data_IF_667343306167
#
_entry.id   IF_667343306167
#
_cell.length_a   1.000
_cell.length_b   1.000
_cell.length_c   1.000
_cell.angle_alpha   90.00
_cell.angle_beta   90.00
_cell.angle_gamma   90.00
#
_symmetry.space_group_name_H-M   'P 1'
#
loop_
_entity.id
_entity.type
_entity.pdbx_description
1 polymer ?
#
# COMPACT_ATOMS: atom_id res chain seq x y z
N UNK A 1 32.16 -46.77 -2.27
CA UNK A 1 31.14 -45.98 -3.38
C UNK A 1 30.42 -45.38 -2.96
N UNK A 2 30.38 -43.81 -2.76
CA UNK A 2 29.07 -43.21 -2.16
C UNK A 2 27.90 -42.55 -3.10
N UNK A 3 27.00 -42.53 -2.53
CA UNK A 3 25.48 -41.87 -2.94
C UNK A 3 25.26 -41.04 -1.61
N UNK A 4 25.69 -40.00 -1.72
CA UNK A 4 25.43 -38.81 -0.95
C UNK A 4 23.76 -38.55 -1.54
N UNK A 5 23.36 -38.59 -0.62
CA UNK A 5 21.56 -38.05 -1.03
C UNK A 5 21.70 -36.84 -0.94
N UNK A 6 21.37 -36.33 -1.90
CA UNK A 6 21.67 -34.76 -1.65
C UNK A 6 20.33 -34.12 -0.92
N UNK A 7 20.52 -33.62 0.50
CA UNK A 7 19.05 -32.61 1.13
C UNK A 7 18.31 -31.65 -0.20
N UNK A 8 17.08 -31.87 -0.43
CA UNK A 8 16.96 -31.03 -1.41
C UNK A 8 15.88 -29.84 -0.56
N UNK A 9 17.22 -28.82 -1.11
CA UNK A 9 16.40 -27.51 0.19
C UNK A 9 14.93 -27.25 -0.54
N UNK A 10 14.06 -27.69 -0.32
CA UNK A 10 12.84 -27.18 -0.09
C UNK A 10 12.66 -26.15 0.64
N UNK A 11 13.20 -24.96 -0.30
CA UNK A 11 12.40 -23.70 0.04
C UNK A 11 11.42 -23.11 0.02
N UNK A 12 11.15 -23.77 1.55
CA UNK A 12 10.12 -22.69 1.93
C UNK A 12 9.89 -21.44 2.14
N UNK A 13 9.25 -21.49 1.48
CA UNK A 13 9.01 -19.45 0.94
C UNK A 13 7.99 -19.25 1.98
N UNK A 14 8.13 -19.12 3.35
CA UNK A 14 7.79 -18.89 4.74
C UNK A 14 7.72 -17.20 5.02
N UNK A 15 7.42 -16.48 4.03
CA UNK A 15 7.56 -14.93 4.25
C UNK A 15 6.31 -14.65 4.09
N UNK A 16 5.48 -14.47 5.12
CA UNK A 16 4.39 -13.52 4.78
C UNK A 16 4.50 -11.91 5.18
N UNK A 17 4.92 -11.65 4.02
CA UNK A 17 5.97 -10.25 3.18
C UNK A 17 5.13 -10.48 1.67
N UNK A 18 3.82 -9.30 1.82
CA UNK A 18 3.73 -9.12 0.02
C UNK A 18 4.51 -9.78 -0.94
N UNK A 19 3.96 -10.59 -1.71
CA UNK A 19 4.42 -11.13 -2.68
C UNK A 19 4.86 -10.22 -3.81
N UNK A 20 6.15 -11.05 -4.56
CA UNK A 20 6.78 -10.30 -5.31
C UNK A 20 5.46 -9.44 -6.66
N UNK A 21 4.67 -11.12 -6.89
CA UNK A 21 3.48 -10.67 -7.76
C UNK A 21 2.65 -9.64 -7.36
N UNK A 22 2.51 -9.42 -6.07
CA UNK A 22 1.29 -8.30 -5.52
C UNK A 22 1.98 -6.87 -5.88
N UNK A 23 3.56 -6.90 -5.81
CA UNK A 23 3.79 -5.35 -6.16
C UNK A 23 4.34 -5.25 -7.43
N UNK A 24 4.34 -5.85 -8.38
CA UNK A 24 4.63 -5.55 -9.68
C UNK A 24 2.89 -5.42 -10.18
N UNK A 25 1.87 -5.94 -9.36
CA UNK A 25 0.84 -5.98 -9.87
C UNK A 25 0.53 -4.77 -9.40
N UNK A 26 1.04 -4.14 -8.36
CA UNK A 26 0.32 -2.77 -7.82
C UNK A 26 1.67 -1.49 -8.84
N UNK A 27 2.30 -1.96 -8.94
CA UNK A 27 2.82 -1.03 -10.09
C UNK A 27 2.65 -0.34 -11.06
N UNK A 28 2.26 -1.85 -11.86
CA UNK A 28 1.43 -1.68 -12.86
C UNK A 28 0.19 -0.94 -13.01
N UNK A 29 -0.66 -0.98 -12.16
CA UNK A 29 -1.82 -0.41 -11.95
C UNK A 29 -1.62 1.18 -11.72
N UNK A 30 -0.18 1.70 -10.56
CA UNK A 30 0.17 2.85 -11.06
C UNK A 30 1.33 3.29 -12.27
N UNK A 31 1.35 2.44 -13.22
CA UNK A 31 2.13 2.87 -14.56
C UNK A 31 0.94 2.74 -15.93
N UNK A 32 -0.43 2.48 -15.23
CA UNK A 32 -1.67 2.28 -16.34
C UNK A 32 -2.03 3.68 -16.85
N UNK A 33 -1.57 4.48 -17.67
CA UNK A 33 -1.74 5.77 -18.09
C UNK A 33 -2.94 6.51 -18.33
N UNK A 34 -3.65 6.40 -16.75
CA UNK A 34 -5.12 7.34 -16.44
C UNK A 34 -5.78 6.80 -16.37
N UNK A 35 -6.24 5.35 -16.28
CA UNK A 35 -7.73 4.42 -15.96
C UNK A 35 -7.77 4.45 -14.66
N UNK A 36 -6.96 4.28 -13.68
CA UNK A 36 -7.15 4.19 -12.46
C UNK A 36 -7.93 4.63 -11.35
N UNK A 37 -9.10 3.74 -10.75
CA UNK A 37 -10.21 4.87 -9.80
C UNK A 37 -9.16 5.29 -8.64
N UNK A 38 -9.45 5.88 -7.91
CA UNK A 38 -9.34 6.29 -6.69
C UNK A 38 -8.63 5.08 -5.81
N UNK A 39 -9.80 4.04 -5.70
CA UNK A 39 -9.54 3.08 -5.04
C UNK A 39 -8.52 1.82 -5.36
N UNK A 40 -8.64 2.35 -6.63
CA UNK A 40 -7.04 1.03 -7.38
C UNK A 40 -5.89 1.49 -7.03
N UNK A 41 -5.74 3.01 -6.64
CA UNK A 41 -4.28 4.16 -6.38
C UNK A 41 -4.77 3.34 -4.66
N UNK A 42 -5.66 3.87 -3.96
CA UNK A 42 -5.55 2.98 -2.17
C UNK A 42 -5.00 1.69 -1.94
N UNK A 43 -5.24 0.95 -2.83
CA UNK A 43 -5.09 -0.67 -2.59
C UNK A 43 -3.58 -0.46 -3.19
N UNK A 44 -2.99 -0.06 -4.43
CA UNK A 44 -1.87 -0.16 -4.52
C UNK A 44 -0.47 0.03 -3.45
N UNK A 45 -1.43 1.77 -3.27
CA UNK A 45 -0.32 2.28 -2.18
C UNK A 45 -0.18 1.11 -1.22
N UNK A 46 -1.20 0.73 -0.58
CA UNK A 46 -0.98 0.17 0.86
C UNK A 46 0.06 -1.46 0.54
N UNK A 47 0.00 -2.02 -0.73
CA UNK A 47 0.80 -3.01 -1.29
C UNK A 47 2.56 -2.37 -1.16
N UNK A 48 2.52 -1.24 -1.89
CA UNK A 48 3.63 -0.54 -1.96
C UNK A 48 4.41 0.11 -0.13
N UNK A 49 3.56 0.50 0.25
CA UNK A 49 3.38 1.16 1.64
C UNK A 49 4.78 -0.28 2.61
N UNK A 50 3.98 -1.83 2.67
CA UNK A 50 4.58 -2.40 3.16
C UNK A 50 5.99 -2.47 2.87
N UNK A 51 6.27 -2.74 2.07
CA UNK A 51 7.79 -2.80 0.69
C UNK A 51 8.77 -1.54 1.20
N UNK A 52 7.88 -0.04 1.00
CA UNK A 52 8.92 1.01 1.18
C UNK A 52 7.92 1.96 1.78
N UNK A 53 7.85 1.92 3.62
CA UNK A 53 6.92 3.11 4.22
C UNK A 53 7.75 4.43 3.69
N UNK A 54 8.34 4.69 3.75
CA UNK A 54 9.10 6.13 3.77
C UNK A 54 8.20 6.66 2.06
N UNK A 55 8.33 6.15 1.38
CA UNK A 55 8.17 6.54 -0.02
C UNK A 55 6.71 6.60 -0.60
N UNK A 56 5.91 5.57 0.65
CA UNK A 56 4.66 5.27 0.02
C UNK A 56 3.26 5.67 0.57
N UNK A 57 4.10 5.97 2.04
CA UNK A 57 2.88 6.13 2.65
C UNK A 57 2.47 8.11 2.99
N UNK A 58 3.12 8.76 2.29
CA UNK A 58 2.62 10.06 1.88
C UNK A 58 1.83 10.20 0.64
N UNK A 59 1.60 8.86 -0.41
CA UNK A 59 1.33 8.68 -1.36
C UNK A 59 -0.48 8.54 -0.66
N UNK A 60 0.07 6.84 0.18
CA UNK A 60 -1.30 6.52 0.46
C UNK A 60 -2.52 7.39 1.40
N UNK A 61 -1.62 8.78 1.95
CA UNK A 61 -2.73 9.18 3.16
C UNK A 61 -3.10 10.26 1.72
N UNK A 62 -2.76 10.53 0.41
CA UNK A 62 -3.51 11.72 -0.54
C UNK A 62 -4.57 10.83 -1.50
N UNK A 63 -3.95 9.62 -1.41
CA UNK A 63 -5.33 8.85 -1.94
C UNK A 63 -6.24 8.25 -1.08
N UNK A 64 -6.07 7.93 0.04
CA UNK A 64 -7.31 7.76 1.12
C UNK A 64 -8.09 9.05 0.82
N UNK A 65 -7.31 10.11 1.24
CA UNK A 65 -8.03 11.75 1.49
C UNK A 65 -8.87 11.70 0.27
N UNK A 66 -8.16 11.66 -0.80
CA UNK A 66 -8.91 11.72 -2.41
C UNK A 66 -10.41 10.94 -2.14
N UNK A 67 -10.41 9.52 -2.26
CA UNK A 67 -11.22 8.49 -2.22
C UNK A 67 -12.31 9.25 -1.10
N UNK A 68 -11.94 9.48 0.00
CA UNK A 68 -13.05 9.62 1.27
C UNK A 68 -13.87 11.11 0.81
N UNK A 69 -13.61 12.01 0.01
CA UNK A 69 -14.12 13.18 -0.78
C UNK A 69 -14.49 12.83 -1.90
N UNK A 70 -14.42 11.51 -2.50
CA UNK A 70 -15.21 10.92 -3.85
C UNK A 70 -16.68 10.96 -3.84
N UNK A 71 -17.22 11.60 -3.10
CA UNK A 71 -18.93 11.87 -2.76
C UNK A 71 -19.96 10.92 -3.59
N UNK A 72 -19.46 10.12 -4.32
CA UNK A 72 -20.24 9.42 -5.32
C UNK A 72 -21.55 8.46 -4.55
N UNK A 73 -21.16 8.12 -2.93
CA UNK A 73 -21.86 7.21 -2.12
C UNK A 73 -22.37 8.39 -0.72
N UNK A 74 -22.70 9.77 -0.91
CA UNK A 74 -22.98 10.55 -0.34
C UNK A 74 -21.70 10.61 1.27
N UNK A 75 -22.14 11.93 2.22
CA UNK A 75 -21.23 12.43 3.06
C UNK A 75 -21.26 11.77 4.10
N UNK A 76 -22.48 10.45 3.92
CA UNK A 76 -22.78 9.87 5.42
C UNK A 76 -22.29 8.29 5.77
N UNK A 77 -20.90 7.69 4.45
CA UNK A 77 -20.86 6.17 4.05
C UNK A 77 -19.70 6.20 5.43
N UNK A 78 -19.84 4.77 6.01
CA UNK A 78 -18.96 4.47 6.89
C UNK A 78 -17.87 4.15 6.63
N UNK A 79 -17.73 3.87 5.67
CA UNK A 79 -16.35 3.88 4.59
C UNK A 79 -15.14 4.52 4.38
N UNK A 80 -16.43 6.09 4.45
CA UNK A 80 -15.66 7.40 4.31
C UNK A 80 -14.86 7.81 5.98
N UNK A 81 -15.73 7.59 6.78
CA UNK A 81 -14.81 7.46 8.29
C UNK A 81 -13.61 6.46 8.22
N UNK A 82 -13.72 5.78 7.92
CA UNK A 82 -12.70 4.01 8.14
C UNK A 82 -11.13 4.96 7.08
N UNK A 83 -11.64 5.41 5.63
CA UNK A 83 -10.79 5.93 4.68
C UNK A 83 -10.01 7.31 5.83
N UNK A 84 -10.83 7.91 6.07
CA UNK A 84 -10.31 8.74 7.34
C UNK A 84 -9.55 8.15 8.02
N UNK A 85 -9.89 7.73 9.30
CA UNK A 85 -9.18 7.23 10.19
C UNK A 85 -7.91 6.26 9.41
N UNK A 86 -7.43 5.33 8.30
CA UNK A 86 -6.26 4.99 7.88
C UNK A 86 -5.54 5.75 7.29
N UNK A 87 -6.33 6.96 6.73
CA UNK A 87 -5.32 8.41 6.15
C UNK A 87 -4.40 9.06 7.70
N UNK A 88 -4.97 9.06 8.57
CA UNK A 88 -4.36 9.43 10.04
C UNK A 88 -3.73 8.45 10.85
N UNK A 89 -3.68 7.51 10.86
CA UNK A 89 -2.72 6.34 11.16
C UNK A 89 -1.65 6.15 10.16
N UNK A 90 -1.29 6.66 9.12
CA UNK A 90 -0.92 5.88 7.65
C UNK A 90 0.56 7.47 8.04
N UNK A 91 -0.15 8.61 8.26
CA UNK A 91 0.26 10.22 8.82
C UNK A 91 1.14 9.63 9.73
N UNK A 92 0.38 9.26 10.85
CA UNK A 92 1.14 8.94 12.19
C UNK A 92 1.98 8.15 12.21
N UNK A 93 2.31 7.55 11.13
CA UNK A 93 3.12 6.10 10.57
C UNK A 93 4.80 7.12 10.04
N UNK A 94 4.23 7.53 9.09
CA UNK A 94 5.23 8.90 8.39
C UNK A 94 6.42 9.62 9.67
N UNK A 95 7.87 9.40 9.42
CA UNK A 95 8.71 9.94 10.48
C UNK A 95 8.34 11.69 10.33
N UNK A 96 8.30 12.10 12.37
CA UNK A 96 8.31 13.20 12.21
C UNK A 96 9.15 14.44 11.29
N UNK A 97 10.28 13.80 11.14
CA UNK A 97 11.43 14.67 10.26
C UNK A 97 10.99 14.52 8.68
N UNK A 98 9.82 13.94 8.44
CA UNK A 98 9.55 13.97 6.77
C UNK A 98 9.12 15.33 6.69
N UNK A 99 9.59 16.39 5.60
CA UNK A 99 9.03 17.31 5.37
C UNK A 99 7.90 17.06 5.20
N UNK A 100 6.77 16.45 4.41
CA UNK A 100 5.94 15.82 3.72
C UNK A 100 4.46 15.97 4.50
N UNK A 101 5.33 15.20 5.80
CA UNK A 101 4.33 15.18 7.05
C UNK A 101 3.26 16.04 7.32
N UNK A 102 3.92 17.45 7.23
CA UNK A 102 2.82 18.84 8.14
C UNK A 102 1.69 18.27 7.04
N UNK A 103 1.98 18.48 5.57
CA UNK A 103 0.99 18.82 4.94
C UNK A 103 -0.24 17.59 4.99
N UNK A 104 0.00 16.87 5.41
CA UNK A 104 -1.12 15.35 5.25
C UNK A 104 -1.81 15.22 6.49
N UNK A 105 -2.02 16.02 7.53
CA UNK A 105 -2.79 16.15 8.82
C UNK A 105 -3.71 17.14 8.46
#
# INVERSE_FOLDING_TARGET
>A
MGLSETPRISVMHLSGKVDQDDILRARNVLLASGRRTPREEVDAYRVLAQVSPVSYLPRLVKALQRLSYDTSAGERHPACLALREEAVAAARAIDPAEPARGNLL
#
